data_IF_510276100767
#
_entry.id   IF_510276100767
#
_cell.length_a   1.000
_cell.length_b   1.000
_cell.length_c   1.000
_cell.angle_alpha   90.00
_cell.angle_beta   90.00
_cell.angle_gamma   90.00
#
_symmetry.space_group_name_H-M   'P 1'
#
loop_
_entity.id
_entity.type
_entity.pdbx_description
1 polymer ?
#
# COMPACT_ATOMS: atom_id res chain seq x y z
N UNK A 1 -16.70 -42.80 56.12
CA UNK A 1 -16.49 -42.01 54.74
C UNK A 1 -17.38 -43.08 53.67
N UNK A 2 -18.43 -42.92 53.37
CA UNK A 2 -19.36 -43.19 52.27
C UNK A 2 -19.03 -43.50 50.72
N UNK A 3 -19.55 -44.66 50.19
CA UNK A 3 -19.12 -44.83 48.87
C UNK A 3 -19.54 -43.37 48.04
N UNK A 4 -20.68 -42.94 48.35
CA UNK A 4 -21.75 -42.14 47.42
C UNK A 4 -20.85 -41.08 47.30
N UNK A 5 -20.07 -40.74 48.56
CA UNK A 5 -19.41 -39.41 48.87
C UNK A 5 -18.11 -39.60 48.16
N UNK A 6 -17.41 -40.81 48.06
CA UNK A 6 -16.08 -40.77 47.03
C UNK A 6 -16.53 -40.54 45.54
N UNK A 7 -18.08 -40.38 45.40
CA UNK A 7 -18.27 -40.74 43.64
C UNK A 7 -18.39 -39.44 43.20
N UNK A 8 -18.84 -38.84 44.35
CA UNK A 8 -19.31 -37.34 44.68
C UNK A 8 -18.36 -36.05 44.01
N UNK A 9 -16.98 -36.77 44.89
CA UNK A 9 -16.05 -36.01 44.35
C UNK A 9 -15.03 -35.93 43.43
N UNK A 10 -15.39 -37.73 42.91
CA UNK A 10 -14.54 -37.69 41.78
C UNK A 10 -15.09 -37.48 40.50
N UNK A 11 -16.30 -37.32 40.40
CA UNK A 11 -17.63 -36.96 38.81
C UNK A 11 -16.86 -34.88 38.89
N UNK A 12 -17.02 -34.27 40.35
CA UNK A 12 -16.56 -32.90 40.25
C UNK A 12 -15.38 -32.76 40.41
N UNK A 13 -14.42 -33.29 40.13
CA UNK A 13 -13.15 -33.34 39.86
C UNK A 13 -12.56 -33.63 38.17
N UNK A 14 -13.37 -34.92 37.95
CA UNK A 14 -13.55 -34.70 36.38
C UNK A 14 -14.10 -33.60 35.85
N UNK A 15 -15.26 -33.01 36.17
CA UNK A 15 -15.59 -32.01 35.59
C UNK A 15 -14.86 -30.96 35.45
N UNK A 16 -13.89 -30.23 36.88
CA UNK A 16 -13.07 -29.13 36.56
C UNK A 16 -12.07 -29.09 36.03
N UNK A 17 -11.73 -30.59 35.67
CA UNK A 17 -10.71 -31.12 34.90
C UNK A 17 -10.93 -30.83 33.24
N UNK A 18 -12.11 -30.89 32.94
CA UNK A 18 -12.52 -31.06 31.64
C UNK A 18 -13.02 -29.71 31.45
N UNK A 19 -13.09 -28.47 32.02
CA UNK A 19 -13.14 -26.80 32.08
C UNK A 19 -11.80 -26.58 31.59
N UNK A 20 -10.53 -27.08 32.02
CA UNK A 20 -9.29 -26.37 31.75
C UNK A 20 -8.49 -26.92 30.46
N UNK A 21 -9.45 -27.57 29.00
CA UNK A 21 -8.92 -28.41 27.98
C UNK A 21 -9.03 -27.66 27.03
N UNK A 22 -8.73 -26.27 27.24
CA UNK A 22 -9.80 -25.54 25.93
C UNK A 22 -8.98 -24.01 25.50
N UNK A 23 -8.14 -23.50 26.33
CA UNK A 23 -7.77 -22.12 25.87
C UNK A 23 -6.19 -23.04 24.94
N UNK A 24 -6.39 -22.54 23.80
CA UNK A 24 -5.68 -22.51 23.07
C UNK A 24 -5.02 -21.34 22.74
N UNK A 25 -4.22 -20.52 23.46
CA UNK A 25 -3.79 -18.93 23.15
C UNK A 25 -3.23 -19.66 21.59
N UNK A 26 -3.90 -18.52 20.82
CA UNK A 26 -3.36 -18.30 19.68
C UNK A 26 -2.03 -17.28 19.69
N UNK A 27 -1.28 -17.57 19.62
CA UNK A 27 -0.32 -17.43 19.50
C UNK A 27 -0.07 -16.10 18.94
N UNK A 28 -0.47 -14.68 19.04
CA UNK A 28 -0.87 -13.48 18.30
C UNK A 28 0.98 -13.34 17.85
N UNK A 29 0.99 -13.40 16.27
CA UNK A 29 2.47 -12.88 15.81
C UNK A 29 2.14 -11.37 15.81
N UNK A 30 3.65 -10.49 15.52
CA UNK A 30 3.60 -9.41 14.85
C UNK A 30 4.29 -9.77 13.54
N UNK A 31 3.68 -8.98 12.66
CA UNK A 31 4.40 -8.96 10.90
C UNK A 31 4.47 -7.70 10.88
N UNK A 32 5.80 -7.24 10.51
CA UNK A 32 6.38 -5.97 10.25
C UNK A 32 6.33 -5.81 8.61
N UNK A 33 5.16 -4.86 8.13
CA UNK A 33 4.83 -4.69 6.76
C UNK A 33 5.48 -3.73 5.71
N UNK A 34 6.56 -3.22 5.60
CA UNK A 34 7.02 -2.06 4.47
C UNK A 34 6.31 -2.26 3.31
N UNK A 35 5.45 -0.66 3.06
CA UNK A 35 4.17 -0.50 2.07
C UNK A 35 4.42 0.90 1.49
N UNK A 36 4.31 0.79 0.12
CA UNK A 36 4.04 1.84 -0.97
C UNK A 36 3.29 2.88 -0.15
N UNK A 37 3.42 4.35 0.36
CA UNK A 37 2.68 5.03 0.14
C UNK A 37 1.32 5.64 -0.38
N UNK A 38 1.68 4.88 -1.77
CA UNK A 38 0.07 5.31 -2.19
C UNK A 38 -1.03 4.22 -1.58
N UNK A 39 -0.22 3.18 -1.31
CA UNK A 39 -1.62 1.73 -0.85
C UNK A 39 -2.28 1.80 0.51
N UNK A 40 -1.23 3.24 1.40
CA UNK A 40 -2.31 3.35 3.06
C UNK A 40 -3.41 3.39 3.47
N UNK A 41 -4.30 3.82 2.50
CA UNK A 41 -5.81 3.88 2.82
C UNK A 41 -6.11 2.07 2.79
N UNK A 42 -6.13 1.46 1.49
CA UNK A 42 -6.49 0.63 1.07
C UNK A 42 -5.55 -0.40 2.08
N UNK A 43 -4.29 -0.24 2.34
CA UNK A 43 -3.51 -1.34 3.52
C UNK A 43 -4.03 -1.18 4.91
N UNK A 44 -4.70 0.24 5.49
CA UNK A 44 -4.99 0.22 7.05
C UNK A 44 -6.85 -0.49 6.85
N UNK A 45 -7.48 -0.27 5.63
CA UNK A 45 -8.53 -1.27 5.53
C UNK A 45 -8.38 -3.01 5.66
N UNK A 46 -7.77 -3.56 4.78
CA UNK A 46 -7.07 -4.52 4.61
C UNK A 46 -6.46 -5.18 6.35
N UNK A 47 -5.78 -4.36 6.92
CA UNK A 47 -4.83 -4.50 8.00
C UNK A 47 -5.92 -5.35 9.07
N UNK A 48 -7.15 -4.05 9.21
CA UNK A 48 -8.16 -4.60 10.32
C UNK A 48 -8.47 -5.61 10.07
N UNK A 49 -9.11 -5.80 9.42
CA UNK A 49 -9.83 -7.30 8.74
C UNK A 49 -9.30 -8.22 8.96
N UNK A 50 -8.07 -8.36 8.17
CA UNK A 50 -6.90 -9.64 8.76
C UNK A 50 -6.73 -9.59 10.04
N UNK A 51 -6.82 -8.73 10.88
CA UNK A 51 -6.13 -8.67 12.35
C UNK A 51 -7.82 -8.83 12.93
N UNK A 52 -8.89 -8.68 12.59
CA UNK A 52 -9.71 -9.39 13.14
C UNK A 52 -10.24 -10.88 12.67
N UNK A 53 -9.32 -11.27 11.34
CA UNK A 53 -9.86 -12.19 11.39
C UNK A 53 -9.09 -13.39 11.79
N UNK A 54 -7.48 -13.10 11.66
CA UNK A 54 -6.61 -14.09 11.94
C UNK A 54 -6.14 -13.79 13.39
N UNK A 55 -6.36 -12.78 14.48
CA UNK A 55 -5.90 -12.44 15.72
C UNK A 55 -4.08 -12.29 15.73
N UNK A 56 -3.36 -11.65 14.59
CA UNK A 56 -2.66 -11.77 14.21
C UNK A 56 -2.49 -9.72 14.29
N UNK A 57 -1.24 -9.41 15.14
CA UNK A 57 -1.00 -7.93 14.64
C UNK A 57 0.01 -7.62 13.55
N UNK A 58 -0.08 -6.18 12.87
CA UNK A 58 0.03 -5.79 11.56
C UNK A 58 1.28 -4.85 11.77
N UNK A 59 2.00 -4.34 11.91
CA UNK A 59 3.02 -3.47 12.41
C UNK A 59 2.97 -2.74 10.76
N UNK A 60 2.58 -1.92 10.26
CA UNK A 60 2.44 -0.69 8.85
C UNK A 60 3.30 0.02 9.26
N UNK A 61 4.77 0.41 7.79
CA UNK A 61 5.31 1.02 7.39
C UNK A 61 5.41 1.76 6.13
N UNK A 62 5.01 2.92 6.10
CA UNK A 62 4.77 3.80 5.10
C UNK A 62 5.80 4.57 4.20
N UNK A 63 6.05 4.43 3.17
CA UNK A 63 7.48 4.83 2.47
C UNK A 63 7.53 5.12 0.89
N UNK A 64 8.11 5.28 0.41
CA UNK A 64 8.30 5.36 -1.12
C UNK A 64 8.57 3.72 -1.51
N UNK A 65 8.59 3.11 -2.08
CA UNK A 65 9.01 1.49 -3.20
C UNK A 65 10.35 1.88 -2.85
N UNK A 66 11.40 2.49 -3.32
CA UNK A 66 12.78 2.99 -3.66
C UNK A 66 13.39 2.71 -2.37
N UNK A 67 12.77 3.43 -1.44
CA UNK A 67 13.43 3.51 0.53
C UNK A 67 13.24 2.45 1.16
N UNK A 68 12.03 1.90 0.85
CA UNK A 68 11.85 0.44 1.38
C UNK A 68 12.66 -0.87 1.02
N UNK A 69 12.76 -0.90 -0.07
CA UNK A 69 13.81 -1.60 -0.59
C UNK A 69 15.60 -1.35 -0.43
N UNK A 70 15.69 -0.27 -0.37
CA UNK A 70 16.81 0.12 0.27
C UNK A 70 17.10 -0.20 1.87
N UNK A 71 15.89 -0.33 2.30
CA UNK A 71 16.32 -0.48 3.66
C UNK A 71 16.39 -2.50 4.22
N UNK A 72 15.48 -2.61 3.05
CA UNK A 72 15.18 -4.08 3.21
C UNK A 72 16.68 -5.13 2.70
N UNK A 73 17.44 -4.05 1.63
CA UNK A 73 19.10 -4.55 1.23
C UNK A 73 19.73 -4.28 2.56
N UNK A 74 19.61 -3.35 3.53
CA UNK A 74 20.42 -3.36 4.87
C UNK A 74 19.51 -3.87 5.92
N UNK A 75 19.21 -4.86 5.84
CA UNK A 75 18.72 -5.70 6.98
C UNK A 75 17.71 -5.30 7.93
N UNK A 76 17.00 -3.98 7.06
CA UNK A 76 15.73 -3.87 8.23
C UNK A 76 14.26 -4.39 8.17
N UNK A 77 13.86 -5.21 9.83
CA UNK A 77 13.47 -6.54 10.07
C UNK A 77 11.97 -6.53 9.83
N UNK A 78 11.87 -6.39 8.35
CA UNK A 78 10.38 -6.69 7.49
C UNK A 78 10.30 -7.75 7.71
N UNK A 79 9.00 -8.07 7.48
CA UNK A 79 8.22 -9.63 6.93
C UNK A 79 7.43 -9.52 5.97
N UNK A 80 6.98 -8.44 5.20
CA UNK A 80 6.46 -8.17 4.14
C UNK A 80 6.70 -6.92 3.36
N UNK A 81 6.77 -6.96 1.91
CA UNK A 81 7.00 -5.91 1.74
C UNK A 81 5.96 -5.56 0.15
N UNK A 82 5.38 -4.73 0.43
CA UNK A 82 4.46 -4.58 -1.05
C UNK A 82 4.93 -2.84 -1.80
N UNK A 83 5.48 -3.37 -2.73
CA UNK A 83 5.85 -2.77 -3.63
C UNK A 83 4.65 -1.56 -4.88
N UNK A 84 5.02 -0.69 -5.05
CA UNK A 84 3.97 0.44 -6.05
C UNK A 84 4.86 -0.60 -7.30
N UNK A 85 6.01 -1.26 -7.77
CA UNK A 85 6.22 -1.84 -9.02
C UNK A 85 6.64 -3.45 -8.89
N UNK A 86 7.12 -3.87 -10.09
CA UNK A 86 8.09 -5.35 -9.95
C UNK A 86 8.72 -5.18 -10.00
N UNK A 87 10.17 -4.09 -10.27
CA UNK A 87 10.96 -4.36 -10.41
C UNK A 87 11.57 -4.86 -9.06
N UNK A 88 11.30 -4.04 -8.27
CA UNK A 88 12.14 -4.25 -6.88
C UNK A 88 11.86 -5.30 -6.09
N UNK A 89 10.55 -6.31 -6.02
CA UNK A 89 10.27 -7.77 -5.71
C UNK A 89 11.02 -8.52 -6.58
N UNK A 90 10.88 -8.52 -7.84
CA UNK A 90 11.96 -8.80 -8.56
C UNK A 90 13.70 -9.28 -8.40
N UNK A 91 14.17 -8.58 -7.76
CA UNK A 91 15.56 -8.49 -7.84
C UNK A 91 15.61 -8.86 -6.40
N UNK A 92 15.12 -8.61 -5.52
CA UNK A 92 14.84 -8.91 -3.92
C UNK A 92 14.41 -10.70 -4.07
N UNK A 93 13.56 -11.21 -4.59
CA UNK A 93 13.60 -12.68 -5.28
C UNK A 93 15.10 -12.92 -5.82
N UNK A 94 15.42 -12.62 -6.53
CA UNK A 94 16.64 -13.27 -7.35
C UNK A 94 18.05 -13.20 -6.56
N UNK A 95 17.96 -11.92 -5.67
CA UNK A 95 19.48 -12.01 -4.46
C UNK A 95 18.88 -12.79 -3.54
N UNK A 96 17.95 -13.60 -3.30
CA UNK A 96 17.55 -14.85 -2.65
C UNK A 96 17.12 -13.71 -0.74
N UNK A 97 16.75 -12.39 -1.03
CA UNK A 97 16.30 -11.49 0.12
C UNK A 97 15.46 -12.13 0.10
N UNK A 98 14.12 -11.98 -0.64
CA UNK A 98 12.85 -12.29 -0.45
C UNK A 98 12.87 -13.81 -0.93
N UNK A 99 11.70 -14.66 -0.07
CA UNK A 99 10.98 -15.55 -0.46
C UNK A 99 11.09 -16.36 -1.85
N UNK A 100 11.58 -17.41 -2.42
CA UNK A 100 11.17 -17.61 -3.56
C UNK A 100 9.87 -18.38 -3.85
N UNK A 101 9.58 -18.05 -5.10
CA UNK A 101 7.62 -17.48 -5.53
C UNK A 101 6.88 -17.64 -4.60
N UNK A 102 7.24 -16.48 -3.83
CA UNK A 102 6.33 -15.66 -2.85
C UNK A 102 5.63 -14.36 -3.53
N UNK A 103 5.92 -13.98 -4.57
CA UNK A 103 5.94 -12.76 -5.07
C UNK A 103 4.38 -12.78 -6.12
N UNK A 104 3.75 -11.39 -5.48
CA UNK A 104 2.13 -11.47 -6.19
C UNK A 104 1.73 -10.32 -6.76
N UNK A 105 1.52 -10.12 -7.74
CA UNK A 105 1.12 -8.78 -8.64
C UNK A 105 -0.58 -8.87 -7.83
N UNK A 106 -0.86 -7.92 -6.64
CA UNK A 106 -1.92 -7.74 -5.98
C UNK A 106 -2.84 -6.48 -6.02
N UNK A 107 -2.11 -5.58 -7.15
CA UNK A 107 -2.91 -4.22 -7.66
C UNK A 107 -2.19 -3.69 -8.74
N UNK A 108 -3.11 -2.49 -9.31
CA UNK A 108 -2.52 -1.80 -10.94
C UNK A 108 -2.93 -0.53 -10.07
N UNK A 109 -2.06 0.53 -10.18
CA UNK A 109 -2.03 1.71 -10.06
C UNK A 109 -2.79 2.70 -11.42
N UNK A 110 -3.72 3.75 -10.38
CA UNK A 110 -3.63 5.17 -11.84
C UNK A 110 -2.35 6.14 -11.08
N UNK A 111 -2.05 6.41 -11.84
CA UNK A 111 -1.68 8.13 -12.07
C UNK A 111 -2.91 9.29 -12.19
N UNK A 112 -2.91 10.41 -11.78
CA UNK A 112 -3.36 11.53 -12.12
C UNK A 112 -3.07 12.60 -11.56
N UNK A 113 -3.34 13.69 -12.55
CA UNK A 113 -3.15 14.90 -12.59
C UNK A 113 -4.10 15.63 -11.83
N UNK A 114 -4.15 16.53 -10.49
CA UNK A 114 -4.92 16.61 -9.24
C UNK A 114 -4.59 18.28 -8.78
N UNK A 115 -5.62 18.65 -8.92
CA UNK A 115 -5.40 20.31 -8.31
C UNK A 115 -6.51 19.79 -7.03
N UNK A 116 -6.50 20.69 -5.56
CA UNK A 116 -7.16 20.59 -4.79
C UNK A 116 -8.32 21.88 -4.90
N UNK A 117 -7.98 22.72 -5.61
CA UNK A 117 -9.43 23.43 -5.86
C UNK A 117 -10.91 23.21 -6.59
N UNK A 118 -11.68 23.71 -6.54
CA UNK A 118 -12.83 22.89 -7.38
C UNK A 118 -12.94 23.47 -8.52
N UNK A 119 -14.11 22.94 -9.27
CA UNK A 119 -13.73 22.79 -10.66
C UNK A 119 -14.44 24.06 -11.48
N UNK A 120 -13.12 25.00 -11.65
CA UNK A 120 -13.83 26.12 -12.39
C UNK A 120 -13.33 26.17 -13.89
N UNK A 121 -12.33 25.14 -14.31
CA UNK A 121 -11.83 25.08 -15.19
C UNK A 121 -11.41 23.16 -15.18
N UNK A 122 -11.67 22.74 -16.78
CA UNK A 122 -11.38 21.80 -17.06
C UNK A 122 -10.01 21.04 -17.07
N UNK A 123 -9.70 20.02 -15.93
CA UNK A 123 -8.35 19.71 -16.06
C UNK A 123 -8.02 18.83 -17.17
N UNK A 124 -6.89 18.76 -18.16
CA UNK A 124 -6.35 18.12 -18.57
C UNK A 124 -4.84 18.26 -19.40
N UNK A 125 -4.42 17.76 -20.07
CA UNK A 125 -2.84 17.91 -20.72
C UNK A 125 -2.62 19.16 -20.37
N UNK A 126 -3.03 20.25 -21.58
CA UNK A 126 -3.22 21.63 -21.58
C UNK A 126 -2.36 22.42 -20.21
N UNK A 127 -2.90 22.29 -19.40
CA UNK A 127 -2.33 22.99 -17.75
C UNK A 127 -0.82 23.10 -17.54
N UNK A 128 -0.34 21.55 -18.38
CA UNK A 128 1.06 21.66 -18.05
C UNK A 128 1.68 22.54 -18.85
N UNK A 129 1.21 23.35 -19.68
CA UNK A 129 1.65 24.22 -20.07
C UNK A 129 1.60 25.86 -19.95
N UNK A 130 0.89 26.11 -18.96
CA UNK A 130 0.31 27.01 -18.57
C UNK A 130 1.72 27.91 -18.11
N UNK A 131 1.79 29.52 -18.51
CA UNK A 131 2.26 29.87 -17.06
C UNK A 131 2.05 29.93 -15.95
N UNK A 132 0.83 30.43 -15.07
CA UNK A 132 0.46 30.12 -13.84
C UNK A 132 0.99 29.10 -12.99
N UNK A 133 1.35 28.10 -13.72
CA UNK A 133 1.90 27.41 -12.80
C UNK A 133 3.43 27.21 -11.99
N UNK A 134 3.36 27.55 -11.26
CA UNK A 134 4.39 27.90 -10.64
C UNK A 134 5.09 26.66 -9.91
N UNK A 135 4.39 25.56 -9.06
CA UNK A 135 5.13 24.92 -8.61
C UNK A 135 3.77 23.29 -9.15
N UNK A 136 4.76 22.03 -9.31
CA UNK A 136 4.06 21.03 -9.87
C UNK A 136 4.45 19.51 -9.11
N UNK A 137 3.65 19.08 -8.14
CA UNK A 137 4.13 18.43 -7.26
C UNK A 137 4.29 16.83 -7.89
N UNK A 138 5.38 16.25 -7.49
CA UNK A 138 5.48 14.60 -7.93
C UNK A 138 6.29 13.96 -6.99
N UNK A 139 6.30 12.71 -7.09
CA UNK A 139 7.00 11.85 -6.28
C UNK A 139 8.71 12.11 -6.62
N UNK A 140 9.70 11.62 -6.02
CA UNK A 140 10.82 12.06 -6.57
C UNK A 140 11.09 10.54 -7.91
N UNK A 141 10.97 10.33 -8.81
CA UNK A 141 11.08 9.55 -9.77
C UNK A 141 12.39 8.52 -9.50
N UNK A 142 13.51 9.07 -8.82
CA UNK A 142 14.57 7.63 -7.99
C UNK A 142 13.93 6.79 -7.12
N UNK A 143 12.59 7.01 -5.97
CA UNK A 143 12.61 6.58 -4.96
C UNK A 143 11.06 5.68 -5.51
N UNK A 144 9.83 6.48 -6.43
CA UNK A 144 8.51 6.26 -6.66
C UNK A 144 8.38 5.57 -8.10
N UNK A 145 7.92 4.78 -8.61
CA UNK A 145 6.82 4.00 -9.34
C UNK A 145 5.61 5.81 -10.07
N UNK A 146 5.47 5.55 -8.96
CA UNK A 146 4.46 7.02 -9.53
C UNK A 146 5.02 8.31 -10.00
N UNK A 147 6.64 8.37 -9.22
CA UNK A 147 7.21 9.36 -9.86
C UNK A 147 7.48 9.16 -11.49
N UNK A 148 8.19 8.06 -11.40
CA UNK A 148 8.61 7.64 -12.81
C UNK A 148 7.43 7.73 -13.78
N UNK A 149 6.13 7.39 -13.46
CA UNK A 149 4.83 7.60 -14.07
C UNK A 149 4.79 8.30 -14.58
N UNK A 150 4.91 9.76 -13.92
CA UNK A 150 4.60 11.15 -13.89
C UNK A 150 5.64 11.89 -14.94
N UNK A 151 6.91 11.56 -14.51
CA UNK A 151 7.90 11.46 -15.26
C UNK A 151 7.59 11.43 -16.87
N UNK A 152 7.53 10.00 -17.24
CA UNK A 152 7.09 9.59 -18.83
C UNK A 152 5.56 10.36 -19.22
N UNK A 153 4.90 10.59 -18.30
CA UNK A 153 3.19 11.51 -18.77
C UNK A 153 4.31 12.81 -19.90
N UNK A 154 5.18 13.35 -18.70
CA UNK A 154 5.67 14.97 -18.89
C UNK A 154 6.57 14.62 -20.04
N UNK A 155 7.51 13.58 -20.17
CA UNK A 155 8.21 13.14 -21.51
C UNK A 155 7.68 13.15 -22.88
N UNK A 156 7.00 11.42 -22.73
CA UNK A 156 5.91 11.84 -24.19
C UNK A 156 4.82 12.95 -24.42
N UNK A 157 4.34 13.93 -23.49
CA UNK A 157 3.88 15.27 -23.66
C UNK A 157 4.80 16.22 -23.99
N UNK A 158 6.21 16.09 -24.53
CA UNK A 158 7.32 17.07 -24.95
C UNK A 158 7.43 18.22 -23.82
N UNK A 159 7.04 17.77 -22.27
CA UNK A 159 7.16 19.23 -21.01
C UNK A 159 7.81 18.87 -20.19
N UNK A 160 8.54 17.67 -20.45
CA UNK A 160 9.56 17.32 -19.42
C UNK A 160 10.60 18.55 -18.52
N UNK A 161 10.88 18.86 -19.62
CA UNK A 161 12.68 19.96 -19.64
C UNK A 161 12.42 20.95 -18.99
N UNK A 162 10.99 21.49 -19.98
CA UNK A 162 10.23 22.94 -19.58
C UNK A 162 9.66 23.00 -17.89
N UNK A 163 9.30 22.05 -17.29
CA UNK A 163 8.77 22.08 -16.17
C UNK A 163 9.99 21.19 -15.04
N UNK A 164 11.02 21.20 -15.37
CA UNK A 164 12.15 21.19 -14.70
C UNK A 164 12.16 22.12 -13.23
N UNK A 165 12.28 23.40 -13.35
CA UNK A 165 12.39 24.45 -12.37
C UNK A 165 10.95 24.80 -11.70
N UNK A 166 9.76 24.15 -11.74
CA UNK A 166 8.55 24.36 -11.25
C UNK A 166 8.61 23.23 -10.45
N UNK A 167 9.18 22.01 -10.86
CA UNK A 167 9.08 20.53 -10.04
C UNK A 167 9.07 20.93 -7.99
N UNK A 168 7.99 20.34 -7.82
CA UNK A 168 7.71 20.21 -5.89
C UNK A 168 8.39 18.49 -6.52
N UNK A 169 9.27 18.15 -5.47
CA UNK A 169 9.74 16.42 -5.36
C UNK A 169 9.72 15.87 -4.07
N UNK A 170 8.34 15.42 -3.56
CA UNK A 170 8.40 14.47 -2.59
C UNK A 170 9.09 13.27 -2.39
N UNK A 171 9.77 12.66 -1.42
CA UNK A 171 10.16 11.43 -0.97
C UNK A 171 9.34 10.25 -1.93
N UNK A 172 7.63 10.50 -1.57
CA UNK A 172 7.34 9.44 -2.11
C UNK A 172 5.29 10.14 -2.13
N UNK A 173 4.89 9.67 -3.03
CA UNK A 173 3.52 10.00 -3.39
C UNK A 173 2.53 10.86 -2.15
N UNK A 174 2.67 10.29 -0.94
CA UNK A 174 1.98 11.36 0.27
C UNK A 174 2.24 12.13 0.15
N UNK A 175 3.53 12.76 0.20
CA UNK A 175 4.56 13.66 0.19
C UNK A 175 3.92 14.05 -1.08
N UNK A 176 3.88 14.37 -2.09
CA UNK A 176 3.31 15.00 -3.35
C UNK A 176 2.34 15.43 -3.61
N UNK A 177 1.09 14.22 -2.75
CA UNK A 177 -0.08 14.76 -2.72
C UNK A 177 -0.23 16.01 -1.62
N UNK A 178 0.30 16.02 0.01
CA UNK A 178 0.23 16.84 0.63
C UNK A 178 1.03 18.35 0.20
N UNK A 179 1.45 18.45 -0.48
CA UNK A 179 2.10 19.75 -1.17
C UNK A 179 1.27 20.24 -2.14
N UNK A 180 0.01 19.71 -2.65
CA UNK A 180 -1.20 20.09 -3.31
C UNK A 180 -1.98 20.24 -2.43
N UNK A 181 -2.34 19.53 -1.46
CA UNK A 181 -3.35 19.27 -0.80
C UNK A 181 -3.15 20.71 0.65
N UNK A 182 -1.78 20.58 0.72
CA UNK A 182 -1.43 22.04 1.93
C UNK A 182 -1.50 23.47 0.68
N UNK A 183 -1.79 23.51 -0.43
CA UNK A 183 -1.78 24.61 -1.36
C UNK A 183 -0.24 25.15 -1.83
N UNK A 184 0.48 24.06 -1.23
CA UNK A 184 2.00 24.41 -1.65
C UNK A 184 2.57 24.23 -3.00
N UNK A 185 1.44 23.49 -3.75
CA UNK A 185 1.99 23.30 -5.37
C UNK A 185 0.47 23.89 -5.49
N UNK A 186 0.36 24.13 -6.76
CA UNK A 186 -1.14 23.86 -7.22
C UNK A 186 -1.78 23.30 -8.27
N UNK A 187 -0.58 22.37 -8.91
CA UNK A 187 -1.14 20.66 -9.35
C UNK A 187 0.03 19.61 -8.86
N UNK A 188 -0.55 18.68 -8.93
CA UNK A 188 0.89 17.46 -8.43
C UNK A 188 -0.25 16.14 -9.13
N UNK A 189 0.88 15.80 -9.82
CA UNK A 189 0.81 14.15 -9.97
C UNK A 189 0.71 12.92 -8.70
N UNK A 190 -0.17 12.37 -8.93
CA UNK A 190 -0.80 11.83 -7.37
C UNK A 190 -1.14 10.18 -7.98
N UNK A 191 -1.47 9.60 -7.09
CA UNK A 191 -1.92 8.26 -7.08
C UNK A 191 -3.32 8.29 -6.99
N UNK A 192 -4.46 7.82 -8.21
CA UNK A 192 -5.68 7.62 -7.69
C UNK A 192 -6.54 7.79 -6.90
N UNK A 193 -6.18 6.50 -5.78
CA UNK A 193 -6.08 6.24 -4.54
C UNK A 193 -6.20 7.17 -3.81
N UNK A 194 -5.96 8.60 -3.71
CA UNK A 194 -5.85 9.27 -2.84
C UNK A 194 -6.54 9.86 -2.66
N UNK A 195 -7.42 10.34 -3.96
CA UNK A 195 -8.18 11.10 -4.26
C UNK A 195 -9.53 10.33 -4.63
N UNK A 196 -9.53 9.07 -4.95
CA UNK A 196 -10.79 8.15 -5.04
C UNK A 196 -10.80 7.58 -3.69
N UNK A 197 -11.23 7.54 -2.56
CA UNK A 197 -11.54 7.07 -1.11
C UNK A 197 -13.25 7.27 -1.02
N UNK A 198 -13.68 5.90 -0.67
CA UNK A 198 -14.75 5.69 -0.43
C UNK A 198 -15.15 6.19 1.10
N UNK A 199 -14.74 6.67 1.84
CA UNK A 199 -14.41 6.82 3.44
C UNK A 199 -14.81 8.55 3.07
N UNK A 200 -14.10 9.65 2.59
CA UNK A 200 -14.18 10.01 2.25
C UNK A 200 -13.64 11.27 0.83
N UNK A 201 -14.58 12.21 0.37
CA UNK A 201 -14.31 12.44 -0.93
C UNK A 201 -13.50 13.30 -1.02
N UNK A 202 -12.12 13.63 -1.12
CA UNK A 202 -11.32 14.72 -1.42
C UNK A 202 -11.92 15.86 -2.42
N UNK A 203 -11.66 16.99 -2.02
CA UNK A 203 -12.25 17.84 -3.02
C UNK A 203 -11.06 18.62 -3.78
N UNK A 204 -11.85 18.50 -4.93
CA UNK A 204 -10.85 18.75 -6.38
C UNK A 204 -11.00 18.43 -7.41
N UNK A 205 -10.26 18.73 -8.34
CA UNK A 205 -10.65 18.13 -9.17
C UNK A 205 -8.91 17.21 -10.42
N UNK A 206 -9.38 16.12 -11.12
CA UNK A 206 -8.25 15.76 -11.91
C UNK A 206 -8.68 15.65 -13.22
N UNK A 207 -7.29 14.51 -13.88
CA UNK A 207 -7.53 14.52 -15.41
C UNK A 207 -6.80 12.90 -14.93
N UNK A 208 -7.10 12.08 -15.66
CA UNK A 208 -6.12 10.16 -15.89
C UNK A 208 -5.60 10.40 -16.96
N UNK A 209 -4.49 10.72 -17.32
CA UNK A 209 -3.79 10.40 -18.45
C UNK A 209 -3.71 9.25 -19.26
N UNK A 210 -3.98 9.03 -20.55
CA UNK A 210 -4.00 7.92 -21.14
C UNK A 210 -2.87 7.04 -20.51
N UNK A 211 -3.06 5.60 -21.10
CA UNK A 211 -1.81 4.34 -20.26
C UNK A 211 -0.80 4.56 -21.75
N UNK A 212 -1.11 5.09 -22.39
CA UNK A 212 -0.24 4.80 -23.44
C UNK A 212 0.54 6.38 -23.16
N UNK A 213 0.93 6.82 -22.05
CA UNK A 213 1.89 8.36 -21.37
C UNK A 213 2.80 7.31 -20.58
N UNK A 214 1.95 6.58 -19.92
CA UNK A 214 3.22 6.09 -19.29
C UNK A 214 3.06 4.40 -18.43
N UNK A 215 3.65 3.96 -18.27
CA UNK A 215 4.25 2.17 -18.20
C UNK A 215 3.07 1.78 -16.67
N UNK A 216 2.48 0.45 -17.31
CA UNK A 216 1.38 0.37 -16.03
C UNK A 216 2.21 0.05 -14.50
N UNK A 217 1.47 0.94 -13.84
CA UNK A 217 2.10 0.57 -12.08
C UNK A 217 1.69 -0.73 -11.68
N UNK A 218 1.74 -2.10 -11.63
CA UNK A 218 1.85 -2.92 -11.60
C UNK A 218 2.65 -3.10 -10.19
N UNK A 219 1.83 -3.38 -9.30
CA UNK A 219 2.21 -3.34 -7.55
C UNK A 219 2.05 -4.88 -7.20
N UNK A 220 3.38 -5.34 -6.71
CA UNK A 220 3.78 -6.21 -6.02
C UNK A 220 4.29 -6.87 -4.50
N UNK A 221 3.97 -7.28 -4.06
CA UNK A 221 4.10 -8.14 -2.85
C UNK A 221 5.12 -9.24 -2.75
N UNK A 222 6.12 -9.26 -1.67
CA UNK A 222 6.91 -10.64 -1.32
C UNK A 222 7.13 -10.78 -0.13
N UNK A 223 6.83 -11.78 0.20
CA UNK A 223 7.49 -12.56 1.81
C UNK A 223 9.34 -11.96 1.80
N UNK A 224 9.42 -11.69 3.09
CA UNK A 224 11.11 -11.22 3.47
C UNK A 224 10.95 -12.62 4.29
N UNK A 225 10.24 -13.28 5.42
CA UNK A 225 10.71 -14.59 5.81
C UNK A 225 9.93 -15.49 5.62
N UNK A 226 9.89 -17.06 6.72
CA UNK A 226 9.00 -17.92 6.20
C UNK A 226 8.03 -18.08 7.40
N UNK A 227 7.94 -17.01 7.95
CA UNK A 227 6.81 -17.22 9.47
C UNK A 227 5.51 -17.34 8.68
N UNK A 228 4.43 -18.21 9.31
CA UNK A 228 3.23 -18.61 8.90
C UNK A 228 2.34 -17.26 9.32
N UNK A 229 2.63 -16.73 9.87
CA UNK A 229 1.74 -15.24 9.89
C UNK A 229 1.82 -14.91 8.74
N UNK A 230 2.92 -14.31 8.25
CA UNK A 230 3.17 -13.06 7.06
C UNK A 230 3.35 -14.11 5.62
N UNK A 231 2.82 -15.32 5.81
CA UNK A 231 2.62 -16.62 4.77
C UNK A 231 0.50 -16.37 4.65
N UNK A 232 0.40 -16.44 5.87
CA UNK A 232 -0.91 -15.81 5.92
C UNK A 232 -1.69 -14.46 5.41
N UNK A 233 -0.98 -13.70 6.08
CA UNK A 233 -0.95 -12.33 5.55
C UNK A 233 -0.79 -12.06 3.99
N UNK A 234 -0.07 -12.32 3.01
CA UNK A 234 -0.09 -12.73 2.06
C UNK A 234 -1.49 -13.65 1.54
N UNK A 235 -1.57 -14.86 1.83
CA UNK A 235 -2.92 -15.41 1.49
C UNK A 235 -4.24 -14.71 1.46
N UNK A 236 -3.88 -14.01 2.32
CA UNK A 236 -5.25 -13.07 2.65
C UNK A 236 -5.56 -11.83 1.73
N UNK A 237 -4.25 -11.04 1.56
CA UNK A 237 -4.35 -10.27 0.58
C UNK A 237 -4.71 -11.09 -1.33
N UNK A 238 -4.79 -11.97 -1.74
CA UNK A 238 -5.12 -12.62 -2.43
C UNK A 238 -6.13 -12.96 -2.54
N UNK A 239 -7.09 -13.15 -0.91
CA UNK A 239 -8.43 -13.51 -1.08
C UNK A 239 -9.40 -12.30 -1.29
N UNK A 240 -10.47 -12.86 -1.98
CA UNK A 240 -11.93 -12.23 -2.34
C UNK A 240 -11.79 -10.91 -1.83
N UNK A 241 -12.44 -10.56 -0.37
CA UNK A 241 -12.12 -9.61 0.68
C UNK A 241 -11.22 -8.91 0.30
N UNK A 242 -10.17 -8.69 0.01
CA UNK A 242 -8.81 -7.91 0.63
C UNK A 242 -8.83 -7.19 -1.52
N UNK A 243 -9.16 -8.24 -2.09
CA UNK A 243 -9.55 -7.77 -3.71
C UNK A 243 -10.62 -6.59 -3.56
N UNK A 244 -11.67 -7.06 -2.92
CA UNK A 244 -12.76 -5.78 -3.10
C UNK A 244 -12.38 -4.60 -2.24
N UNK A 245 -11.66 -4.74 -1.59
CA UNK A 245 -11.12 -3.58 -0.71
C UNK A 245 -10.51 -2.86 -1.60
N UNK A 246 -9.39 -3.78 -2.54
CA UNK A 246 -8.63 -2.94 -3.09
C UNK A 246 -8.90 -2.22 -4.56
N UNK A 247 -10.35 -2.83 -5.26
CA UNK A 247 -10.79 -1.95 -5.68
C UNK A 247 -12.25 -0.80 -5.27
N UNK A 248 -12.22 -0.86 -4.26
CA UNK A 248 -12.70 -0.09 -3.83
C UNK A 248 -12.40 1.38 -3.19
N UNK A 249 -10.68 1.58 -3.22
CA UNK A 249 -9.91 2.40 -3.13
C UNK A 249 -9.26 2.53 -4.46
N UNK A 250 -10.42 2.44 -5.66
CA UNK A 250 -9.86 2.70 -6.36
C UNK A 250 -8.56 2.39 -7.78
N UNK A 251 -7.74 0.83 -7.25
CA UNK A 251 -7.02 0.42 -7.65
C UNK A 251 -8.16 -0.90 -8.90
N UNK A 252 -6.96 -1.25 -9.98
CA UNK A 252 -7.65 -2.38 -10.90
C UNK A 252 -6.67 -3.58 -10.14
N UNK A 253 -7.57 -4.86 -10.87
CA UNK A 253 -6.61 -6.29 -10.19
C UNK A 253 -6.15 -6.37 -11.32
N UNK A 254 -5.04 -7.28 -11.00
CA UNK A 254 -4.24 -7.86 -12.32
C UNK A 254 -5.10 -8.93 -12.94
#
# INVERSE_FOLDING_TARGET
MDAFAIKQIAITLTLILALWSGSTSVLSDEIRVAVASNFSMAMKAITAEFETISGHQVVLSFGSTGKHYAQIINGAPFDVFLAADALRPTILEQQGVAQSNSRITYARGKLVLWTSKPETQRINESLLNHQDIRHLAIANPKLSPYGIAAQQVMTNLNVWLSLQTKLVRGENIAQAFQFVHSGNAELGFIAYSQVFNPESAVRGSFWIPPQSLYSPIDQQAVLLNDKKASKDFLRFLEGSLARQIIQNYGYDLP
#
